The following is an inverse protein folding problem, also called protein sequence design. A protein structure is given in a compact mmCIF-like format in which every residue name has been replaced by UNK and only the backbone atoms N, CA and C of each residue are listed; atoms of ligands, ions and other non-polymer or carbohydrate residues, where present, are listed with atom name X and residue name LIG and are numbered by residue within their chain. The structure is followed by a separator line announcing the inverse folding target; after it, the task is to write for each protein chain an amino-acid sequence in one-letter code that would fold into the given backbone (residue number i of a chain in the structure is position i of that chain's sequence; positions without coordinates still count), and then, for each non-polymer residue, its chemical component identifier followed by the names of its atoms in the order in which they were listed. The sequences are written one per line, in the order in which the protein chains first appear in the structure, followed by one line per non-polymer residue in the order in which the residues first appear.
data_IF_657656400548
#
_entry.id   IF_657656400548
#
_cell.length_a   1.000
_cell.length_b   1.000
_cell.length_c   1.000
_cell.angle_alpha   90.00
_cell.angle_beta   90.00
_cell.angle_gamma   90.00
#
_symmetry.space_group_name_H-M   'P 1'
#
loop_
_entity.id
_entity.type
_entity.pdbx_description
1 polymer ?
#
# COMPACT_ATOMS: atom_id res chain seq x y z
N UNK A 1 -17.33 -1.78 35.12
CA UNK A 1 -18.59 -2.60 35.10
C UNK A 1 -19.46 -1.26 33.88
N UNK A 2 -19.07 -1.18 32.57
CA UNK A 2 -19.73 -0.37 31.69
C UNK A 2 -21.26 -0.69 31.62
N UNK A 3 -22.28 0.02 31.42
CA UNK A 3 -23.12 -0.18 31.19
C UNK A 3 -23.96 0.18 29.77
N UNK A 4 -23.72 -0.51 29.11
CA UNK A 4 -23.77 -0.24 27.69
C UNK A 4 -24.77 -1.02 27.34
N UNK A 5 -25.85 -1.95 28.02
CA UNK A 5 -26.43 -2.80 27.51
C UNK A 5 -28.34 -2.81 27.65
N UNK A 6 -28.37 -1.59 28.50
CA UNK A 6 -29.37 -1.62 29.00
C UNK A 6 -30.51 -0.99 28.19
N UNK A 7 -30.43 -0.21 27.02
CA UNK A 7 -31.48 0.24 26.06
C UNK A 7 -31.56 -0.32 25.22
N UNK A 8 -31.00 -1.05 24.58
CA UNK A 8 -31.65 -2.03 23.56
C UNK A 8 -32.05 -3.05 23.96
N UNK A 9 -31.64 -3.91 25.02
CA UNK A 9 -32.49 -5.24 25.65
C UNK A 9 -33.77 -4.32 26.06
N UNK A 10 -34.01 -3.77 27.10
CA UNK A 10 -35.01 -2.78 27.19
C UNK A 10 -36.52 -2.44 26.34
N UNK A 11 -35.76 -2.12 25.48
CA UNK A 11 -36.33 -1.77 23.73
C UNK A 11 -36.82 -3.04 23.31
N UNK A 12 -36.12 -4.14 23.40
CA UNK A 12 -36.57 -5.74 22.55
C UNK A 12 -37.69 -6.01 23.41
N UNK A 13 -37.03 -6.11 24.74
CA UNK A 13 -38.52 -6.53 26.04
C UNK A 13 -39.90 -6.19 25.31
N UNK A 14 -39.72 -4.34 25.38
CA UNK A 14 -40.96 -3.04 25.27
C UNK A 14 -41.40 -3.82 23.44
N UNK A 15 -40.60 -4.46 22.61
CA UNK A 15 -41.14 -4.58 21.50
C UNK A 15 -41.24 -6.19 21.08
N UNK A 16 -41.26 -6.91 22.23
CA UNK A 16 -41.24 -8.61 22.17
C UNK A 16 -40.47 -9.17 20.84
N UNK A 17 -38.90 -8.52 21.15
CA UNK A 17 -38.07 -9.16 20.04
C UNK A 17 -36.98 -9.64 20.70
N UNK A 18 -36.60 -10.66 19.89
CA UNK A 18 -34.78 -11.17 20.31
C UNK A 18 -34.02 -10.14 20.52
N UNK A 19 -33.04 -9.65 21.36
CA UNK A 19 -31.90 -8.96 21.20
C UNK A 19 -31.42 -9.14 19.57
N UNK A 20 -31.07 -8.47 18.72
CA UNK A 20 -30.06 -8.47 17.93
C UNK A 20 -29.15 -8.58 18.53
N UNK A 21 -28.28 -9.49 18.48
CA UNK A 21 -26.69 -10.11 18.62
C UNK A 21 -25.56 -10.31 17.64
N UNK A 22 -26.39 -9.33 16.42
CA UNK A 22 -25.27 -8.54 14.92
C UNK A 22 -24.85 -7.41 14.52
N UNK A 23 -23.88 -7.02 14.94
CA UNK A 23 -23.50 -5.83 14.27
C UNK A 23 -22.40 -5.99 13.09
N UNK A 24 -22.64 -4.91 12.04
CA UNK A 24 -22.44 -4.98 10.75
C UNK A 24 -21.49 -3.30 11.25
N UNK A 25 -20.32 -3.40 10.97
CA UNK A 25 -19.53 -2.26 10.46
C UNK A 25 -19.22 -1.76 9.49
N UNK A 26 -19.28 -0.70 9.38
CA UNK A 26 -19.00 -0.37 7.93
C UNK A 26 -18.28 1.17 8.16
N UNK A 27 -17.08 0.99 7.54
CA UNK A 27 -15.72 2.37 7.92
C UNK A 27 -15.33 2.51 6.47
N UNK A 28 -15.64 3.52 5.96
CA UNK A 28 -15.25 3.91 4.75
C UNK A 28 -14.04 5.13 5.04
N UNK A 29 -12.46 4.47 4.36
CA UNK A 29 -11.64 5.62 4.58
C UNK A 29 -11.09 5.27 5.90
N UNK A 30 -10.52 4.25 6.44
CA UNK A 30 -10.56 4.37 7.86
C UNK A 30 -9.25 5.11 8.46
N UNK A 31 -8.38 5.89 7.50
CA UNK A 31 -6.91 6.54 7.88
C UNK A 31 -7.61 8.27 7.74
N UNK A 32 -9.06 8.31 6.69
CA UNK A 32 -9.46 9.71 6.10
C UNK A 32 -8.71 10.90 7.70
N UNK A 33 -8.16 11.77 7.14
CA UNK A 33 -7.58 13.30 7.59
C UNK A 33 -6.70 12.73 9.32
N UNK A 34 -6.04 11.29 9.34
CA UNK A 34 -5.45 10.80 10.12
C UNK A 34 -3.98 11.13 9.94
N UNK A 35 -2.68 11.62 10.83
CA UNK A 35 -1.65 12.00 10.94
C UNK A 35 -1.18 10.24 10.72
N UNK A 36 0.21 10.13 9.95
CA UNK A 36 0.68 8.57 9.75
C UNK A 36 0.54 8.00 11.00
N UNK A 37 1.10 8.32 11.78
CA UNK A 37 1.43 7.55 13.21
C UNK A 37 0.15 7.02 13.87
N UNK A 38 -0.98 8.02 13.48
CA UNK A 38 -2.28 7.17 13.80
C UNK A 38 -2.83 6.14 12.39
N UNK A 39 -2.76 6.20 11.43
CA UNK A 39 -3.04 5.25 10.40
C UNK A 39 -2.74 3.49 10.96
N UNK A 40 -1.50 3.58 11.17
CA UNK A 40 -0.68 2.72 11.78
C UNK A 40 -1.20 1.84 13.07
N UNK A 41 -2.27 2.48 13.94
CA UNK A 41 -2.79 2.49 15.00
C UNK A 41 -4.14 2.04 14.78
N UNK A 42 -4.77 3.00 14.13
CA UNK A 42 -6.09 2.89 14.41
C UNK A 42 -7.14 1.63 13.85
N UNK A 43 -6.33 1.33 13.03
CA UNK A 43 -7.54 -0.39 12.42
C UNK A 43 -7.17 -0.98 13.31
N UNK A 44 -6.14 -1.78 13.98
CA UNK A 44 -6.12 -2.37 14.88
C UNK A 44 -6.47 -2.25 15.91
N UNK A 45 -6.62 -1.35 16.60
CA UNK A 45 -7.23 -1.05 17.64
C UNK A 45 -9.28 -1.22 17.61
N UNK A 46 -9.26 -0.77 16.44
CA UNK A 46 -10.68 -0.91 16.50
C UNK A 46 -11.53 -2.26 16.06
N UNK A 47 -10.44 -3.22 15.57
CA UNK A 47 -10.71 -5.05 15.14
C UNK A 47 -10.35 -5.08 16.88
N UNK A 48 -9.46 -5.09 17.72
CA UNK A 48 -9.23 -5.59 18.88
C UNK A 48 -10.36 -5.23 19.83
N UNK A 49 -10.98 -4.25 19.85
CA UNK A 49 -12.04 -3.90 20.66
C UNK A 49 -13.50 -4.55 20.11
N UNK A 50 -14.03 -4.71 18.84
CA UNK A 50 -14.41 -5.68 17.88
C UNK A 50 -14.20 -7.04 18.31
N UNK A 51 -13.27 -7.68 18.57
CA UNK A 51 -12.99 -8.95 18.95
C UNK A 51 -13.66 -8.98 20.87
N UNK A 52 -13.31 -8.18 21.45
CA UNK A 52 -13.21 -8.15 22.70
C UNK A 52 -15.02 -8.19 22.79
N UNK A 53 -15.85 -7.79 22.12
CA UNK A 53 -17.30 -7.84 22.01
C UNK A 53 -17.69 -9.15 21.53
N UNK A 54 -16.74 -9.62 20.99
CA UNK A 54 -17.37 -10.77 20.13
C UNK A 54 -18.21 -12.13 20.90
N UNK A 55 -17.91 -11.92 22.18
CA UNK A 55 -18.27 -12.82 23.28
C UNK A 55 -19.57 -12.57 23.71
N UNK A 56 -20.11 -11.74 22.86
CA UNK A 56 -21.81 -11.32 23.35
C UNK A 56 -22.52 -10.76 21.74
N UNK A 57 -21.67 -10.78 20.98
CA UNK A 57 -22.49 -9.96 19.61
C UNK A 57 -21.55 -10.48 18.37
N UNK A 58 -22.15 -11.10 17.54
CA UNK A 58 -21.06 -11.23 16.26
C UNK A 58 -21.19 -10.13 15.50
N UNK A 59 -19.61 -9.76 15.20
CA UNK A 59 -19.34 -8.44 14.70
C UNK A 59 -18.56 -8.79 12.95
N UNK A 60 -19.43 -8.08 12.06
CA UNK A 60 -18.67 -8.09 10.61
C UNK A 60 -18.30 -6.88 10.81
N UNK A 61 -16.88 -6.95 9.97
CA UNK A 61 -16.16 -5.70 9.62
C UNK A 61 -16.07 -5.35 8.17
N UNK A 62 -16.18 -4.36 7.18
CA UNK A 62 -15.85 -4.20 6.32
C UNK A 62 -15.36 -2.75 6.00
N UNK A 63 -14.43 -2.44 5.53
CA UNK A 63 -13.51 -1.47 5.83
C UNK A 63 -12.37 -1.15 4.36
N UNK A 64 -12.75 0.06 3.99
CA UNK A 64 -11.90 0.62 3.11
C UNK A 64 -10.41 1.60 3.41
N UNK A 65 -9.60 1.52 2.70
CA UNK A 65 -8.49 2.26 3.23
C UNK A 65 -7.59 2.24 1.77
N UNK A 66 -7.48 3.72 1.06
CA UNK A 66 -6.25 4.12 0.02
C UNK A 66 -4.82 4.25 1.08
N UNK A 67 -4.72 3.75 2.32
CA UNK A 67 -3.42 3.85 2.76
C UNK A 67 -2.67 2.75 2.90
N UNK A 68 -1.37 2.41 1.95
CA UNK A 68 -0.48 1.51 2.73
C UNK A 68 -0.03 1.34 3.94
N UNK A 69 -0.46 2.24 5.25
CA UNK A 69 0.50 2.27 6.38
C UNK A 69 -0.96 1.45 6.93
N UNK A 70 -2.38 2.03 6.65
CA UNK A 70 -3.16 0.63 7.13
C UNK A 70 -3.05 -1.00 7.13
N UNK A 71 -2.36 -0.79 5.31
CA UNK A 71 -2.21 -2.20 4.85
C UNK A 71 -0.90 -3.34 6.15
N UNK A 72 -0.15 -2.44 6.00
CA UNK A 72 1.15 -2.41 6.52
C UNK A 72 0.74 -2.95 8.42
N UNK A 73 0.07 -2.13 9.00
CA UNK A 73 -0.37 -2.29 10.33
C UNK A 73 -1.39 -3.33 10.27
N UNK A 74 -1.79 -4.52 9.95
CA UNK A 74 -2.66 -5.89 9.73
C UNK A 74 -1.57 -6.50 9.82
N UNK A 75 -0.50 -6.48 9.17
CA UNK A 75 0.27 -8.30 8.95
C UNK A 75 0.61 -8.84 9.75
N UNK A 76 0.46 -8.20 11.07
CA UNK A 76 1.00 -9.41 12.53
C UNK A 76 -0.44 -9.65 12.92
N UNK A 77 -1.45 -9.06 12.51
CA UNK A 77 -3.17 -9.62 13.14
C UNK A 77 -3.92 -10.08 12.36
N UNK A 78 -3.52 -9.93 10.73
CA UNK A 78 -4.28 -10.61 9.80
C UNK A 78 -4.25 -12.64 9.84
N UNK A 79 -5.73 -12.71 9.64
CA UNK A 79 -6.07 -14.14 9.90
C UNK A 79 -6.66 -14.46 8.50
N UNK A 80 -5.75 -15.12 7.34
CA UNK A 80 -6.07 -15.51 6.33
C UNK A 80 -7.74 -16.57 6.11
N UNK A 81 -7.89 -17.17 7.60
CA UNK A 81 -9.16 -17.72 7.58
C UNK A 81 -10.24 -17.34 7.93
N UNK A 82 -10.25 -16.23 8.46
CA UNK A 82 -11.62 -14.93 8.28
C UNK A 82 -11.52 -13.54 7.87
N UNK A 83 -10.43 -13.35 7.60
CA UNK A 83 -10.19 -11.85 6.66
C UNK A 83 -9.78 -12.20 5.34
N UNK A 84 -10.42 -10.89 4.43
CA UNK A 84 -10.56 -11.12 3.53
C UNK A 84 -9.94 -9.85 2.36
N UNK A 85 -9.02 -9.89 1.93
CA UNK A 85 -8.82 -8.49 1.14
C UNK A 85 -9.13 -8.46 -0.28
N UNK A 86 -9.89 -7.37 -0.50
CA UNK A 86 -10.79 -7.23 -1.82
C UNK A 86 -9.91 -5.70 -2.51
N UNK A 87 -10.12 -5.69 -3.72
CA UNK A 87 -9.15 -4.44 -4.44
C UNK A 87 -10.64 -4.12 -5.79
N UNK A 88 -10.84 -2.68 -5.63
CA UNK A 88 -11.48 -2.32 -6.28
C UNK A 88 -10.90 -1.65 -7.66
N UNK A 89 -11.29 -2.13 -8.55
CA UNK A 89 -10.67 -1.34 -9.69
C UNK A 89 -11.55 -0.82 -10.26
N UNK A 90 -11.37 0.25 -11.69
CA UNK A 90 -11.87 1.50 -12.61
C UNK A 90 -11.37 0.38 -13.96
N UNK A 91 -11.71 -0.02 -14.60
CA UNK A 91 -12.29 -0.69 -15.84
C UNK A 91 -12.80 0.06 -17.07
N UNK A 92 -12.55 0.44 -17.97
CA UNK A 92 -13.83 0.83 -19.07
C UNK A 92 -14.76 1.89 -18.32
N UNK A 93 -14.71 2.38 -17.92
CA UNK A 93 -15.74 3.20 -16.42
C UNK A 93 -17.04 1.94 -16.29
N UNK A 94 -16.39 0.60 -15.76
CA UNK A 94 -17.03 -0.35 -14.81
C UNK A 94 -15.99 -0.51 -13.42
N UNK A 95 -16.92 -1.06 -12.59
CA UNK A 95 -15.76 -1.18 -11.08
C UNK A 95 -16.09 -2.40 -10.95
N UNK A 96 -14.67 -3.13 -10.74
CA UNK A 96 -14.35 -4.39 -10.60
C UNK A 96 -14.37 -4.69 -9.23
N UNK A 97 -14.69 -5.60 -8.89
CA UNK A 97 -14.01 -6.31 -6.95
C UNK A 97 -12.97 -7.19 -6.96
N UNK A 98 -12.14 -7.27 -7.08
CA UNK A 98 -10.90 -8.48 -6.58
C UNK A 98 -11.07 -8.69 -5.49
N UNK A 99 -10.84 -10.23 -5.62
CA UNK A 99 -10.33 -10.90 -4.09
C UNK A 99 -8.94 -11.38 -4.22
N UNK A 100 -7.89 -10.17 -3.42
CA UNK A 100 -6.73 -10.65 -3.54
C UNK A 100 -6.35 -11.33 -2.14
N UNK A 101 -5.24 -12.58 -2.48
CA UNK A 101 -4.87 -13.36 -1.56
C UNK A 101 -3.73 -12.76 -0.83
N UNK A 102 -4.01 -12.75 0.61
CA UNK A 102 -3.07 -12.02 1.46
C UNK A 102 -1.36 -12.50 1.36
N UNK A 103 -0.53 -11.24 1.26
CA UNK A 103 0.87 -11.98 1.70
C UNK A 103 1.39 -10.77 2.13
N UNK A 104 1.83 -10.80 3.31
CA UNK A 104 2.98 -9.46 3.86
C UNK A 104 3.88 -8.93 3.20
N UNK A 105 3.72 -8.35 2.46
CA UNK A 105 4.93 -6.94 1.91
C UNK A 105 5.80 -6.65 2.93
N UNK A 106 6.33 -6.43 4.08
CA UNK A 106 6.73 -6.02 5.11
C UNK A 106 7.29 -4.79 5.40
N UNK A 107 6.95 -3.92 4.70
CA UNK A 107 6.64 -2.45 4.88
C UNK A 107 5.77 -2.07 3.68
N UNK A 108 5.62 -0.91 3.89
CA UNK A 108 4.98 0.20 3.71
C UNK A 108 5.40 0.26 2.15
N UNK A 109 6.86 0.28 1.62
CA UNK A 109 7.50 0.38 -0.16
C UNK A 109 6.99 -0.93 -0.43
N UNK A 110 7.09 -2.35 -0.02
CA UNK A 110 6.46 -3.24 -0.40
C UNK A 110 5.37 -3.24 -0.49
N UNK A 111 4.28 -2.55 0.52
CA UNK A 111 2.75 -2.63 -0.27
C UNK A 111 2.40 -1.40 -1.57
N UNK A 112 3.08 -0.49 -1.32
CA UNK A 112 3.18 0.60 -2.56
C UNK A 112 3.30 -0.22 -3.93
N UNK A 113 4.54 -1.42 -3.75
CA UNK A 113 5.00 -1.54 -5.05
C UNK A 113 4.04 -2.92 -5.36
N UNK A 114 3.08 -3.22 -4.51
CA UNK A 114 2.35 -4.58 -4.54
C UNK A 114 1.18 -4.33 -5.36
N UNK A 115 0.60 -5.82 -5.98
CA UNK A 115 -0.38 -5.71 -6.66
C UNK A 115 -1.52 -4.69 -6.40
N UNK A 116 -1.80 -4.41 -5.24
CA UNK A 116 -2.68 -3.69 -4.69
C UNK A 116 -2.58 -2.13 -4.68
N UNK A 117 -1.67 -1.38 -5.03
CA UNK A 117 -1.35 -0.33 -5.46
C UNK A 117 -0.66 -0.12 -6.65
N UNK A 118 -0.18 -0.82 -7.12
CA UNK A 118 0.51 -1.35 -8.68
C UNK A 118 1.35 -0.61 -9.18
N UNK A 119 2.29 0.34 -7.97
CA UNK A 119 3.51 1.01 -8.23
C UNK A 119 4.53 0.47 -8.87
N UNK A 120 4.82 0.75 -10.03
CA UNK A 120 6.73 0.27 -10.42
C UNK A 120 7.53 0.59 -9.20
N UNK A 121 7.81 1.23 -8.58
CA UNK A 121 8.62 1.62 -7.55
C UNK A 121 8.09 2.86 -6.36
N UNK A 122 8.43 2.65 -5.25
CA UNK A 122 7.81 3.63 -4.27
C UNK A 122 8.54 5.04 -4.11
N UNK A 123 8.80 5.30 -5.12
CA UNK A 123 9.64 6.95 -5.23
C UNK A 123 8.79 7.83 -5.99
N UNK A 124 9.07 9.22 -6.27
CA UNK A 124 8.56 10.33 -6.73
C UNK A 124 8.50 9.68 -8.08
N UNK A 125 7.54 10.26 -9.22
CA UNK A 125 7.50 10.04 -10.25
C UNK A 125 8.93 10.50 -10.89
N UNK A 126 9.28 11.50 -10.42
CA UNK A 126 10.99 11.92 -11.71
C UNK A 126 11.88 11.08 -11.48
N UNK A 127 11.75 10.45 -10.31
CA UNK A 127 12.86 9.38 -9.53
C UNK A 127 12.90 8.31 -10.45
N UNK A 128 11.56 7.68 -10.46
CA UNK A 128 10.75 6.68 -11.50
C UNK A 128 11.06 6.56 -12.76
N UNK A 129 11.41 7.82 -13.37
CA UNK A 129 11.43 8.41 -14.61
C UNK A 129 13.01 7.71 -15.22
N UNK A 130 13.85 8.56 -14.15
CA UNK A 130 15.18 8.85 -14.10
C UNK A 130 15.66 7.04 -14.15
N UNK A 131 15.18 6.40 -12.91
CA UNK A 131 16.07 5.05 -12.70
C UNK A 131 15.33 4.24 -14.55
N UNK A 132 14.02 4.56 -14.78
CA UNK A 132 14.16 3.65 -15.89
C UNK A 132 14.62 4.19 -17.14
N UNK A 133 15.01 5.32 -17.11
CA UNK A 133 15.56 5.45 -18.37
C UNK A 133 17.39 4.99 -17.83
N UNK A 134 17.86 5.54 -16.83
CA UNK A 134 19.02 4.58 -16.56
C UNK A 134 19.43 3.09 -16.53
N UNK A 135 17.94 2.63 -16.61
CA UNK A 135 17.76 0.91 -16.54
C UNK A 135 17.82 0.57 -18.24
N UNK A 136 17.15 1.32 -18.66
CA UNK A 136 16.62 1.24 -20.56
C UNK A 136 18.03 1.54 -21.00
N UNK A 137 19.39 2.55 -20.72
CA UNK A 137 20.56 2.76 -20.97
C UNK A 137 21.31 1.51 -20.63
N UNK A 138 20.99 1.09 -19.00
CA UNK A 138 22.45 -0.29 -18.84
C UNK A 138 21.96 -1.51 -19.85
N UNK A 139 20.88 -1.53 -20.46
CA UNK A 139 20.77 -2.78 -20.92
C UNK A 139 20.03 -2.66 -22.89
N UNK A 140 21.16 -1.20 -22.74
CA UNK A 140 21.61 -0.95 -24.18
C UNK A 140 19.94 -1.15 -25.35
N UNK A 141 19.14 -0.83 -24.37
CA UNK A 141 17.70 -0.64 -24.93
C UNK A 141 17.15 0.92 -25.64
N UNK A 142 15.94 0.66 -26.68
CA UNK A 142 15.85 2.22 -27.22
C UNK A 142 15.70 3.49 -25.89
N UNK A 143 16.08 4.07 -26.06
CA UNK A 143 16.32 5.87 -25.75
C UNK A 143 15.04 6.82 -25.90
N UNK A 144 14.33 6.40 -27.17
CA UNK A 144 13.60 7.71 -28.24
C UNK A 144 12.75 7.73 -27.19
N UNK A 145 11.65 6.92 -26.35
CA UNK A 145 11.02 7.57 -25.39
C UNK A 145 11.25 7.76 -24.22
N UNK A 146 12.34 7.87 -23.60
CA UNK A 146 12.49 9.00 -22.76
C UNK A 146 12.65 10.51 -23.11
N UNK A 147 12.16 11.39 -22.34
CA UNK A 147 12.60 12.45 -22.14
C UNK A 147 13.88 13.09 -23.10
N UNK A 148 13.93 14.31 -23.92
CA UNK A 148 15.30 14.57 -24.55
C UNK A 148 16.80 14.99 -23.68
N UNK A 149 16.14 15.52 -22.01
CA UNK A 149 16.95 15.51 -20.90
C UNK A 149 17.54 13.79 -20.41
N UNK A 150 17.22 12.82 -21.09
CA UNK A 150 17.39 11.18 -20.20
C UNK A 150 17.83 10.62 -21.16
N UNK A 151 18.58 11.07 -22.63
CA UNK A 151 18.74 10.09 -23.36
C UNK A 151 20.33 9.51 -23.40
N UNK A 152 21.32 10.44 -22.43
CA UNK A 152 22.76 10.10 -22.72
C UNK A 152 23.21 9.68 -20.93
N UNK A 153 24.20 9.16 -21.07
CA UNK A 153 24.42 9.08 -19.16
C UNK A 153 24.72 10.04 -18.42
N UNK A 154 25.37 11.06 -19.49
CA UNK A 154 25.73 12.12 -18.50
C UNK A 154 24.59 12.76 -18.13
N UNK A 155 23.30 13.26 -18.91
CA UNK A 155 21.83 13.74 -18.50
C UNK A 155 21.43 12.77 -17.49
N UNK A 156 21.42 11.35 -17.55
CA UNK A 156 20.71 10.66 -17.21
C UNK A 156 21.49 10.61 -15.40
N UNK A 157 22.66 10.92 -15.28
CA UNK A 157 23.48 10.75 -14.07
C UNK A 157 23.23 11.99 -13.60
N UNK A 158 23.00 13.35 -14.01
CA UNK A 158 22.43 14.20 -13.65
C UNK A 158 21.45 14.13 -12.83
N UNK A 159 20.48 13.57 -13.74
CA UNK A 159 18.96 13.88 -13.13
C UNK A 159 18.89 12.91 -11.84
N UNK A 160 19.82 11.71 -11.98
CA UNK A 160 19.73 10.53 -10.45
C UNK A 160 20.48 11.78 -9.30
N UNK A 161 21.19 12.06 -10.05
CA UNK A 161 22.13 13.03 -8.32
C UNK A 161 21.22 14.13 -8.13
N UNK A 162 20.16 14.58 -8.85
CA UNK A 162 18.97 15.70 -8.27
C UNK A 162 17.53 15.13 -7.49
N UNK A 163 17.54 14.06 -8.28
CA UNK A 163 16.28 12.99 -7.44
C UNK A 163 16.46 12.29 -6.28
N UNK A 164 17.48 11.21 -6.82
CA UNK A 164 17.99 10.41 -5.59
C UNK A 164 19.17 10.77 -4.56
N UNK A 165 18.69 10.53 -3.14
CA UNK A 165 19.71 10.30 -2.06
C UNK A 165 20.86 9.93 -2.16
N UNK A 166 21.70 10.25 -1.70
CA UNK A 166 23.01 9.92 -2.03
C UNK A 166 23.35 8.34 -1.14
N UNK A 167 22.40 7.81 -0.50
CA UNK A 167 22.22 6.31 -0.23
C UNK A 167 21.40 5.62 -0.79
N UNK A 168 21.00 5.82 -1.72
CA UNK A 168 19.52 5.11 -2.63
C UNK A 168 20.78 4.12 -2.94
N UNK A 169 19.89 2.67 -2.75
CA UNK A 169 19.96 1.26 -3.42
C UNK A 169 20.50 1.14 -4.65
N UNK A 170 20.04 2.14 -5.55
CA UNK A 170 20.50 1.93 -6.58
C UNK A 170 21.71 2.66 -7.22
N UNK A 171 22.29 3.45 -6.52
CA UNK A 171 23.86 3.90 -6.97
C UNK A 171 24.94 2.88 -7.33
N UNK A 172 25.07 1.38 -6.16
CA UNK A 172 26.21 0.79 -6.49
C UNK A 172 26.31 0.17 -7.85
N UNK A 173 24.55 -0.01 -8.43
CA UNK A 173 24.41 -0.93 -9.38
C UNK A 173 24.91 -0.05 -10.73
N UNK A 174 24.02 1.31 -11.07
CA UNK A 174 24.45 2.47 -11.74
C UNK A 174 26.06 2.85 -11.92
N UNK A 175 26.87 3.05 -10.72
CA UNK A 175 27.86 3.32 -10.89
C UNK A 175 28.83 1.81 -11.57
N UNK A 176 28.51 0.97 -10.95
CA UNK A 176 29.64 -0.27 -11.41
C UNK A 176 29.29 -0.78 -13.29
N UNK A 177 28.02 -0.57 -13.43
CA UNK A 177 27.78 -0.37 -15.06
C UNK A 177 27.92 0.14 -15.83
N UNK A 178 27.85 2.00 -15.26
CA UNK A 178 28.14 2.97 -16.33
C UNK A 178 30.24 3.37 -16.48
N UNK A 179 30.52 2.41 -15.26
CA UNK A 179 31.86 2.31 -15.22
C UNK A 179 32.36 1.30 -16.33
N UNK A 180 31.83 0.23 -15.98
CA UNK A 180 32.00 -0.93 -17.41
C UNK A 180 31.79 -0.28 -18.63
N UNK A 181 31.13 0.51 -18.79
CA UNK A 181 30.77 0.65 -20.09
C UNK A 181 31.50 2.24 -20.43
N UNK A 182 31.87 2.94 -20.29
CA UNK A 182 33.30 4.05 -20.35
C UNK A 182 34.47 3.29 -20.20
N UNK A 183 34.76 2.01 -19.85
CA UNK A 183 35.86 1.08 -20.03
C UNK A 183 36.14 0.74 -20.99
N UNK A 184 34.94 -0.05 -21.27
CA UNK A 184 35.22 -0.53 -23.08
C UNK A 184 34.46 0.26 -24.17
N UNK A 185 34.98 1.55 -23.92
CA UNK A 185 34.35 2.58 -24.90
C UNK A 185 36.25 2.87 -25.33
N UNK A 186 37.20 2.87 -24.10
CA UNK A 186 38.24 3.97 -24.39
C UNK A 186 39.37 2.66 -24.28
N UNK A 187 39.17 1.60 -24.74
CA UNK A 187 39.69 0.14 -25.16
C UNK A 187 39.57 -0.05 -27.08
N UNK A 188 39.86 0.96 -27.45
CA UNK A 188 39.27 0.68 -28.89
C UNK A 188 40.27 1.90 -29.57
#
# INVERSE_FOLDING_TARGET
MFGQGSEHTKASELRQQDPLNHIVLLIDEVESHLHSRWQRVILPAILDVACDLQNNINIQALITTHSPLVLASLEPNFKESEDRLFLFKLENREVTLDEIPWSKQGDTVGWLTSEIFGLKQARSQEAEIAIEAAEAWMRDSDMSAFPENLRTQAQIHQELLRVLPGHDQFWPRWIVTSERKNSDLSGV
#
